data_IF_213998756031
#
_entry.id   IF_213998756031
#
_cell.length_a   1.000
_cell.length_b   1.000
_cell.length_c   1.000
_cell.angle_alpha   90.00
_cell.angle_beta   90.00
_cell.angle_gamma   90.00
#
_symmetry.space_group_name_H-M   'P 1'
#
loop_
_entity.id
_entity.type
_entity.pdbx_description
1 polymer ?
#
# COMPACT_ATOMS: atom_id res chain seq x y z
N UNK A 1 -18.73 14.06 -25.19
CA UNK A 1 -18.17 13.01 -24.76
C UNK A 1 -17.51 13.36 -23.68
N UNK A 2 -18.18 13.55 -22.52
CA UNK A 2 -17.93 13.77 -21.00
C UNK A 2 -16.61 13.10 -20.55
N UNK A 3 -15.68 13.94 -20.38
CA UNK A 3 -14.56 13.35 -20.03
C UNK A 3 -14.25 13.86 -18.28
N UNK A 4 -12.75 12.83 -18.01
CA UNK A 4 -12.46 12.79 -17.00
C UNK A 4 -10.92 13.33 -16.96
N UNK A 5 -10.17 14.03 -16.70
CA UNK A 5 -9.01 14.34 -16.70
C UNK A 5 -8.58 13.74 -15.52
N UNK A 6 -7.22 12.54 -15.24
CA UNK A 6 -7.17 12.26 -14.39
C UNK A 6 -5.32 12.42 -14.21
N UNK A 7 -4.61 13.00 -13.02
CA UNK A 7 -3.37 12.96 -12.60
C UNK A 7 -3.00 13.13 -11.37
N UNK A 8 -1.82 12.27 -11.15
CA UNK A 8 -1.47 12.22 -9.78
C UNK A 8 -0.99 13.05 -8.93
N UNK A 9 -1.71 13.43 -7.97
CA UNK A 9 -1.27 14.59 -7.37
C UNK A 9 0.01 14.57 -5.99
N UNK A 10 -0.04 12.98 -5.09
CA UNK A 10 0.97 12.60 -4.64
C UNK A 10 0.42 11.15 -4.59
N UNK A 11 1.61 10.26 -3.90
CA UNK A 11 1.60 8.87 -3.60
C UNK A 11 0.15 7.82 -3.02
N UNK A 12 -0.71 8.81 -2.53
CA UNK A 12 -1.69 8.86 -1.86
C UNK A 12 -3.03 9.42 -2.43
N UNK A 13 -3.41 10.05 -3.22
CA UNK A 13 -4.53 10.87 -3.85
C UNK A 13 -3.80 11.63 -5.32
N UNK A 14 -5.08 11.49 -6.08
CA UNK A 14 -5.17 11.87 -7.45
C UNK A 14 -6.42 12.84 -7.61
N UNK A 15 -6.10 13.79 -8.31
CA UNK A 15 -6.47 15.16 -8.95
C UNK A 15 -7.54 14.40 -10.13
N UNK A 16 -8.97 14.13 -10.11
CA UNK A 16 -10.39 14.04 -11.08
C UNK A 16 -10.68 15.07 -11.54
N UNK A 17 -10.25 15.96 -12.43
CA UNK A 17 -10.84 16.93 -12.93
C UNK A 17 -11.92 17.07 -13.88
N UNK A 18 -12.80 16.88 -13.91
CA UNK A 18 -14.34 16.90 -14.40
C UNK A 18 -15.48 17.84 -13.99
N UNK A 19 -16.47 17.60 -14.28
CA UNK A 19 -17.89 18.57 -14.54
C UNK A 19 -18.72 18.28 -13.05
N UNK A 20 -19.18 19.43 -12.78
CA UNK A 20 -20.12 18.89 -11.60
C UNK A 20 -20.89 18.09 -11.71
N UNK A 21 -21.59 17.46 -12.50
CA UNK A 21 -22.60 16.49 -12.70
C UNK A 21 -21.99 15.44 -12.57
N UNK A 22 -20.84 15.11 -12.70
CA UNK A 22 -19.90 13.85 -12.81
C UNK A 22 -19.44 13.82 -11.59
N UNK A 23 -18.55 14.71 -11.04
CA UNK A 23 -18.49 14.78 -9.64
C UNK A 23 -19.63 14.59 -8.72
N UNK A 24 -20.74 14.79 -9.03
CA UNK A 24 -21.96 14.41 -8.28
C UNK A 24 -22.13 12.87 -8.23
N UNK A 25 -22.26 12.55 -9.15
CA UNK A 25 -22.26 10.91 -9.61
C UNK A 25 -20.84 10.10 -9.17
N UNK A 26 -19.88 10.82 -9.16
CA UNK A 26 -18.49 10.25 -8.02
C UNK A 26 -19.09 9.99 -6.84
N UNK A 27 -19.32 11.35 -6.16
CA UNK A 27 -19.37 11.38 -4.85
C UNK A 27 -20.33 10.28 -4.44
N UNK A 28 -21.23 10.24 -5.11
CA UNK A 28 -22.28 8.97 -4.54
C UNK A 28 -21.96 7.44 -4.89
N UNK A 29 -21.23 7.37 -5.67
CA UNK A 29 -20.84 5.82 -6.37
C UNK A 29 -18.98 5.80 -5.49
N UNK A 30 -18.62 6.73 -4.94
CA UNK A 30 -17.34 6.81 -3.88
C UNK A 30 -18.33 6.78 -2.96
N UNK A 31 -19.54 6.41 -2.35
CA UNK A 31 -19.82 6.41 -0.84
C UNK A 31 -20.09 5.50 -0.20
N UNK A 32 -20.20 5.17 1.32
CA UNK A 32 -20.95 4.05 1.81
C UNK A 32 -21.46 4.36 2.96
N UNK A 33 -22.25 3.96 3.61
CA UNK A 33 -23.06 3.88 5.02
C UNK A 33 -21.82 3.25 6.19
N UNK A 34 -21.39 3.73 7.41
CA UNK A 34 -20.76 3.53 8.49
C UNK A 34 -21.33 2.27 8.64
N UNK A 35 -20.87 1.35 9.30
CA UNK A 35 -21.68 0.73 10.34
C UNK A 35 -22.27 1.12 11.39
N UNK A 36 -23.39 1.65 12.07
CA UNK A 36 -23.98 1.82 13.23
C UNK A 36 -24.28 3.12 12.77
N UNK A 37 -24.37 3.62 11.55
CA UNK A 37 -24.32 5.45 11.46
C UNK A 37 -25.78 5.88 12.15
N UNK A 38 -27.05 4.89 11.89
CA UNK A 38 -28.20 5.04 12.95
C UNK A 38 -28.50 5.43 14.38
N UNK A 39 -27.04 4.87 14.99
CA UNK A 39 -27.14 5.13 16.18
C UNK A 39 -26.31 5.99 16.65
N UNK A 40 -25.60 6.91 15.97
CA UNK A 40 -24.46 8.43 16.23
C UNK A 40 -25.81 9.49 16.19
N UNK A 41 -25.16 10.49 16.92
CA UNK A 41 -25.86 11.36 17.32
C UNK A 41 -26.11 12.26 16.25
N UNK A 42 -25.25 12.67 15.17
CA UNK A 42 -24.89 13.28 14.38
C UNK A 42 -26.10 13.04 13.17
N UNK A 43 -26.13 11.82 13.23
CA UNK A 43 -27.26 11.35 12.24
C UNK A 43 -28.63 11.33 12.88
N UNK A 44 -29.16 10.79 14.06
CA UNK A 44 -30.48 11.39 14.53
C UNK A 44 -30.61 12.92 14.63
N UNK A 45 -29.67 13.52 14.60
CA UNK A 45 -30.03 15.17 14.53
C UNK A 45 -29.68 15.55 13.24
N UNK A 46 -29.95 14.43 12.48
CA UNK A 46 -29.81 15.48 11.09
C UNK A 46 -28.94 16.16 10.54
N UNK A 47 -27.48 16.08 11.06
CA UNK A 47 -26.78 17.06 10.69
C UNK A 47 -25.51 15.97 9.90
N UNK A 48 -25.56 15.12 9.82
CA UNK A 48 -24.45 13.98 9.11
C UNK A 48 -25.88 12.81 8.77
N UNK A 49 -25.55 12.05 7.19
CA UNK A 49 -26.29 11.17 6.66
C UNK A 49 -25.91 9.91 6.87
N UNK A 50 -24.87 9.67 7.41
CA UNK A 50 -24.82 8.67 7.90
C UNK A 50 -23.62 7.74 6.72
N UNK A 51 -23.25 8.45 5.66
CA UNK A 51 -22.36 8.16 4.74
C UNK A 51 -21.21 8.43 4.93
N UNK A 52 -20.02 7.92 4.95
CA UNK A 52 -18.42 8.34 4.14
C UNK A 52 -18.68 8.89 2.90
N UNK A 53 -17.53 9.51 2.16
CA UNK A 53 -17.54 9.94 0.50
C UNK A 53 -16.01 9.93 0.48
N UNK A 54 -15.33 9.44 -0.16
CA UNK A 54 -14.07 9.17 -0.53
C UNK A 54 -13.75 9.87 -1.60
N UNK A 55 -14.29 10.30 -2.18
CA UNK A 55 -14.40 11.53 -3.52
C UNK A 55 -14.69 13.51 -2.73
N UNK A 56 -13.76 13.89 -2.76
CA UNK A 56 -14.21 14.98 -2.62
C UNK A 56 -14.15 16.15 -3.76
N UNK A 57 -15.79 16.17 -3.82
CA UNK A 57 -16.37 17.27 -5.13
C UNK A 57 -15.99 18.39 -5.22
N UNK A 58 -15.18 18.80 -3.80
CA UNK A 58 -14.46 20.61 -4.14
C UNK A 58 -13.65 20.73 -4.89
N UNK A 59 -12.42 19.92 -4.06
CA UNK A 59 -11.28 19.29 -4.18
C UNK A 59 -10.73 18.56 -5.73
N UNK A 60 -11.66 18.05 -6.12
CA UNK A 60 -12.00 16.69 -6.84
C UNK A 60 -11.13 15.77 -6.92
N UNK A 61 -10.92 15.62 -5.61
CA UNK A 61 -9.76 14.41 -5.13
C UNK A 61 -10.28 13.13 -4.37
N UNK A 62 -9.56 12.12 -4.90
CA UNK A 62 -9.55 10.50 -4.77
C UNK A 62 -8.08 10.02 -4.46
N UNK A 63 -8.46 8.90 -3.55
CA UNK A 63 -7.61 8.04 -3.28
C UNK A 63 -7.00 7.40 -4.45
N UNK A 64 -5.79 7.62 -4.27
CA UNK A 64 -5.21 6.84 -5.83
C UNK A 64 -4.93 5.46 -6.39
N UNK A 65 -5.58 4.55 -4.78
CA UNK A 65 -5.54 2.94 -4.77
C UNK A 65 -7.33 2.80 -5.18
N UNK A 66 -7.91 3.83 -5.75
CA UNK A 66 -9.13 3.54 -6.23
C UNK A 66 -9.43 3.60 -7.52
N UNK A 67 -8.46 4.02 -8.31
CA UNK A 67 -8.65 4.01 -10.00
C UNK A 67 -9.18 3.08 -10.40
N UNK A 68 -8.61 1.34 -10.06
CA UNK A 68 -9.69 0.66 -11.12
C UNK A 68 -11.09 0.58 -10.97
N UNK A 69 -11.24 1.37 -9.61
CA UNK A 69 -13.02 1.19 -9.39
C UNK A 69 -13.20 2.49 -10.12
N UNK A 70 -12.50 3.58 -10.27
CA UNK A 70 -13.00 4.71 -11.12
C UNK A 70 -12.86 4.13 -12.41
N UNK A 71 -11.73 3.75 -13.16
CA UNK A 71 -12.81 3.28 -14.36
C UNK A 71 -13.08 2.24 -15.02
N UNK A 72 -14.14 1.35 -13.42
CA UNK A 72 -14.99 0.56 -13.46
C UNK A 72 -16.18 1.70 -13.74
N UNK A 73 -16.28 2.56 -12.93
CA UNK A 73 -17.33 3.69 -12.70
C UNK A 73 -17.75 4.20 -14.53
N UNK A 74 -16.29 4.40 -15.28
CA UNK A 74 -16.59 5.17 -16.29
C UNK A 74 -17.09 4.48 -17.23
N UNK A 75 -16.43 3.03 -17.71
CA UNK A 75 -16.44 2.53 -18.81
C UNK A 75 -17.53 1.81 -19.04
N UNK A 76 -18.95 1.65 -18.52
CA UNK A 76 -20.00 1.51 -18.46
C UNK A 76 -20.99 2.85 -18.80
N UNK A 77 -20.84 4.01 -18.35
CA UNK A 77 -21.27 5.36 -18.20
C UNK A 77 -20.69 5.68 -19.85
N UNK A 78 -19.94 5.09 -20.64
CA UNK A 78 -19.11 5.90 -21.54
C UNK A 78 -17.96 6.98 -21.85
N UNK A 79 -18.12 7.45 -20.16
CA UNK A 79 -17.13 8.43 -20.28
C UNK A 79 -15.37 8.12 -20.28
N UNK A 80 -14.79 9.34 -20.63
CA UNK A 80 -13.56 8.64 -21.48
C UNK A 80 -12.61 9.50 -20.07
N UNK A 81 -11.32 8.46 -19.75
CA UNK A 81 -10.22 9.17 -18.99
C UNK A 81 -8.99 9.09 -19.84
N UNK A 82 -8.47 10.80 -19.82
CA UNK A 82 -7.43 11.20 -20.04
C UNK A 82 -6.62 11.13 -18.98
N UNK A 83 -5.24 10.35 -19.11
CA UNK A 83 -4.38 10.53 -18.03
C UNK A 83 -3.47 11.47 -18.44
N UNK A 84 -2.85 12.35 -17.41
CA UNK A 84 -2.03 13.26 -17.39
C UNK A 84 -0.67 12.69 -16.86
N UNK A 85 0.30 12.61 -17.30
CA UNK A 85 1.73 12.25 -16.72
C UNK A 85 2.23 13.04 -15.71
N UNK A 86 2.56 13.10 -14.54
CA UNK A 86 2.91 13.52 -13.68
C UNK A 86 4.52 12.62 -13.38
N UNK A 87 5.95 13.97 -14.12
CA UNK A 87 7.33 13.61 -14.20
C UNK A 87 7.79 12.75 -12.83
N UNK A 88 7.39 13.23 -11.44
CA UNK A 88 7.79 12.78 -10.31
C UNK A 88 6.76 11.51 -9.58
N UNK A 89 5.53 11.72 -10.15
CA UNK A 89 4.22 10.34 -8.95
C UNK A 89 4.18 9.53 -10.58
N UNK A 90 4.17 9.58 -11.60
CA UNK A 90 4.17 9.01 -12.89
C UNK A 90 2.36 9.22 -12.83
N UNK A 91 1.75 7.63 -13.65
CA UNK A 91 0.49 8.04 -13.74
C UNK A 91 -0.17 6.86 -12.79
N UNK A 92 -1.47 7.00 -12.49
CA UNK A 92 -2.78 6.05 -11.19
C UNK A 92 -2.35 5.27 -12.16
N UNK A 93 -2.21 3.44 -11.30
CA UNK A 93 -2.43 2.28 -12.39
C UNK A 93 -0.69 1.97 -12.76
N UNK A 94 -0.30 3.07 -12.82
CA UNK A 94 1.66 2.28 -13.05
C UNK A 94 1.66 1.17 -12.82
N UNK A 95 2.38 -0.27 -13.61
CA UNK A 95 2.90 -0.99 -12.87
C UNK A 95 4.45 -0.94 -13.14
N UNK A 96 4.94 -2.07 -12.46
CA UNK A 96 6.66 -2.17 -12.90
C UNK A 96 7.06 -3.34 -13.37
N UNK A 97 7.11 -3.77 -14.55
CA UNK A 97 8.05 -4.87 -15.25
C UNK A 97 9.19 -5.31 -14.19
N UNK A 98 8.68 -6.63 -13.29
CA UNK A 98 9.56 -7.53 -12.21
C UNK A 98 10.24 -8.28 -13.24
N UNK A 99 11.36 -8.15 -13.41
CA UNK A 99 12.78 -9.39 -13.77
C UNK A 99 12.73 -10.43 -13.01
N UNK A 100 11.93 -11.45 -13.45
CA UNK A 100 12.33 -12.81 -12.74
C UNK A 100 13.59 -13.25 -11.95
N UNK A 101 14.80 -13.07 -13.09
CA UNK A 101 15.76 -13.81 -12.61
C UNK A 101 16.52 -12.62 -11.98
N UNK A 102 16.41 -11.10 -11.82
CA UNK A 102 16.84 -10.35 -11.28
C UNK A 102 16.71 -11.04 -9.43
N UNK A 103 15.08 -11.10 -9.73
CA UNK A 103 14.16 -11.28 -8.39
C UNK A 103 14.98 -12.58 -7.58
N UNK A 104 14.89 -13.38 -8.55
CA UNK A 104 15.57 -14.66 -8.21
C UNK A 104 16.99 -14.67 -7.06
N UNK A 105 17.96 -13.74 -8.29
CA UNK A 105 19.20 -13.61 -7.92
C UNK A 105 19.22 -12.81 -6.76
N UNK A 106 18.73 -12.19 -6.48
CA UNK A 106 18.48 -11.23 -4.69
C UNK A 106 17.78 -12.15 -4.18
N UNK A 107 17.26 -12.76 -4.46
CA UNK A 107 16.48 -14.01 -3.19
C UNK A 107 17.70 -14.44 -2.92
N UNK A 108 17.97 -15.41 -3.92
CA UNK A 108 19.23 -16.36 -3.47
C UNK A 108 20.66 -15.44 -3.46
N UNK A 109 20.84 -14.48 -3.19
CA UNK A 109 21.99 -13.88 -2.43
C UNK A 109 21.41 -13.59 -1.27
N UNK A 110 20.36 -13.49 -0.39
CA UNK A 110 20.05 -13.27 0.63
C UNK A 110 20.82 -14.59 1.07
N UNK A 111 21.02 -14.68 2.72
CA UNK A 111 21.61 -15.94 3.35
C UNK A 111 20.14 -15.89 4.62
N UNK A 112 19.07 -15.98 3.93
CA UNK A 112 18.15 -16.39 4.74
C UNK A 112 17.87 -17.58 5.96
N UNK A 113 17.16 -17.18 6.92
CA UNK A 113 17.31 -18.41 8.03
C UNK A 113 15.77 -18.21 8.58
N UNK A 114 15.88 -19.42 9.59
CA UNK A 114 15.55 -19.41 10.63
C UNK A 114 15.46 -20.69 11.64
N UNK A 115 15.85 -19.95 13.10
CA UNK A 115 16.64 -20.91 14.36
C UNK A 115 17.55 -21.34 14.06
N UNK A 116 18.52 -20.26 12.99
CA UNK A 116 19.70 -20.69 12.56
C UNK A 116 20.29 -21.68 11.45
N UNK A 117 18.55 -22.03 10.96
CA UNK A 117 18.89 -22.92 9.46
C UNK A 117 18.63 -21.88 8.12
N UNK A 118 19.36 -22.33 7.30
CA UNK A 118 18.95 -21.50 6.35
C UNK A 118 17.84 -22.33 5.22
N UNK A 119 16.84 -20.72 4.75
CA UNK A 119 15.66 -21.31 4.21
C UNK A 119 15.47 -20.46 2.92
N UNK A 120 14.76 -21.16 2.07
CA UNK A 120 14.15 -19.97 0.78
C UNK A 120 12.73 -19.67 1.07
N UNK A 121 12.20 -18.43 0.84
CA UNK A 121 10.66 -18.02 0.27
C UNK A 121 9.92 -19.46 -0.23
N UNK A 122 9.20 -19.56 -0.20
CA UNK A 122 7.65 -20.97 -0.97
C UNK A 122 7.42 -20.44 -2.12
N UNK A 123 7.09 -20.79 -3.15
CA UNK A 123 6.52 -20.22 -4.27
C UNK A 123 5.32 -19.58 -4.60
N UNK A 124 4.26 -19.49 -3.70
CA UNK A 124 3.38 -18.50 -2.87
C UNK A 124 3.97 -17.15 -2.40
N UNK A 125 4.99 -17.00 -1.80
CA UNK A 125 5.16 -16.26 -0.92
C UNK A 125 6.36 -15.43 -2.43
N UNK A 126 6.56 -15.92 -2.98
CA UNK A 126 7.77 -15.54 -4.05
C UNK A 126 6.87 -14.55 -5.20
N UNK A 127 5.57 -15.51 -5.48
CA UNK A 127 4.23 -14.78 -6.13
C UNK A 127 3.77 -13.53 -5.42
N UNK A 128 3.63 -13.46 -4.13
CA UNK A 128 2.85 -12.49 -3.69
C UNK A 128 4.20 -11.12 -3.54
N UNK A 129 4.94 -12.01 -3.38
CA UNK A 129 6.74 -10.26 -3.12
C UNK A 129 6.61 -10.11 -4.69
N UNK A 130 6.24 -10.56 -5.63
CA UNK A 130 6.49 -10.54 -7.13
C UNK A 130 5.17 -9.48 -7.54
N UNK A 131 3.95 -9.49 -7.32
CA UNK A 131 2.96 -8.72 -6.95
C UNK A 131 2.90 -7.26 -6.67
N UNK A 132 3.27 -7.66 -5.51
CA UNK A 132 3.51 -6.42 -4.67
C UNK A 132 4.16 -5.61 -5.39
N UNK A 133 5.49 -5.73 -5.62
CA UNK A 133 6.42 -5.06 -6.64
C UNK A 133 6.21 -4.59 -8.08
N UNK A 134 5.62 -5.67 -8.75
CA UNK A 134 4.92 -5.32 -9.87
C UNK A 134 3.52 -4.10 -9.66
N UNK A 135 2.88 -4.15 -9.31
CA UNK A 135 1.74 -3.33 -8.89
C UNK A 135 2.49 -2.06 -8.13
N UNK A 136 3.29 -1.86 -7.19
CA UNK A 136 3.36 -1.06 -6.40
C UNK A 136 2.75 -0.73 -4.95
N UNK A 137 1.79 -1.45 -5.50
CA UNK A 137 0.76 -0.92 -4.32
C UNK A 137 -0.99 -2.28 -4.36
N UNK A 138 -0.62 -3.09 -3.33
CA UNK A 138 -1.81 -4.29 -3.15
C UNK A 138 -1.76 -4.52 -2.39
N UNK A 139 -3.32 -5.23 -2.40
CA UNK A 139 -3.80 -6.01 -1.19
C UNK A 139 -3.41 -7.45 -1.40
N UNK A 140 -2.74 -7.95 -0.50
CA UNK A 140 -2.09 -9.45 -0.67
C UNK A 140 -2.83 -10.39 0.41
N UNK A 141 -3.58 -10.82 -0.15
CA UNK A 141 -4.62 -11.46 1.02
C UNK A 141 -4.07 -12.83 1.25
N UNK A 142 -3.86 -13.13 2.31
CA UNK A 142 -2.83 -14.52 2.57
C UNK A 142 -3.69 -14.80 4.42
N UNK A 143 -3.64 -16.08 4.28
CA UNK A 143 -3.96 -16.50 5.58
C UNK A 143 -3.47 -16.50 6.62
N UNK A 144 -3.37 -16.35 7.92
CA UNK A 144 -2.29 -16.71 9.25
C UNK A 144 -1.77 -17.60 8.93
N UNK A 145 -0.32 -18.25 9.68
CA UNK A 145 0.71 -18.81 9.47
C UNK A 145 1.19 -19.54 7.97
N UNK A 146 1.02 -18.14 6.99
CA UNK A 146 1.56 -18.56 5.75
C UNK A 146 3.09 -17.90 5.21
N UNK A 147 3.41 -17.34 6.76
CA UNK A 147 4.86 -16.33 6.67
C UNK A 147 4.87 -15.29 5.94
N UNK A 148 3.83 -14.30 6.01
CA UNK A 148 3.58 -13.24 5.77
C UNK A 148 4.73 -12.16 5.99
N UNK A 149 5.40 -12.03 7.46
CA UNK A 149 6.81 -11.78 8.16
C UNK A 149 7.87 -11.55 6.84
N UNK A 150 8.03 -13.23 6.23
CA UNK A 150 9.11 -13.23 5.65
C UNK A 150 8.57 -12.74 3.79
N UNK A 151 7.48 -12.35 3.50
CA UNK A 151 7.04 -11.89 2.42
C UNK A 151 7.16 -10.31 2.99
N UNK A 152 6.98 -9.28 4.03
CA UNK A 152 7.09 -8.20 4.87
C UNK A 152 8.75 -8.11 4.27
N UNK A 153 9.34 -8.64 4.71
CA UNK A 153 10.84 -8.61 5.16
C UNK A 153 11.40 -8.19 3.89
N UNK A 154 11.12 -9.46 2.82
CA UNK A 154 11.65 -9.43 1.57
C UNK A 154 11.79 -7.99 0.56
N UNK A 155 10.16 -7.80 0.59
CA UNK A 155 10.17 -6.99 -0.44
C UNK A 155 10.62 -5.39 0.40
N UNK A 156 10.88 -5.28 1.81
CA UNK A 156 11.40 -4.46 2.70
C UNK A 156 12.89 -4.57 2.02
N UNK A 157 13.88 -5.37 2.31
CA UNK A 157 15.22 -5.46 1.71
C UNK A 157 15.29 -4.60 0.15
N UNK A 158 15.11 -5.93 -0.41
CA UNK A 158 14.26 -5.14 -2.08
C UNK A 158 14.25 -3.58 -1.86
N UNK A 159 13.24 -3.11 -1.58
CA UNK A 159 13.39 -1.80 -1.59
C UNK A 159 13.75 -0.81 -0.89
N UNK A 160 14.85 -1.15 -0.06
CA UNK A 160 15.65 -0.72 0.49
C UNK A 160 17.21 -0.72 -0.35
N UNK A 161 17.55 -1.47 -0.70
CA UNK A 161 18.22 -1.75 -1.65
C UNK A 161 17.88 -1.07 -2.93
N UNK A 162 17.13 -0.81 -3.92
CA UNK A 162 17.05 -0.19 -5.18
C UNK A 162 16.71 1.55 -4.63
N UNK A 163 16.22 1.33 -3.47
CA UNK A 163 15.99 3.44 -3.37
C UNK A 163 16.52 3.66 -1.92
N UNK A 164 17.36 5.24 -2.32
CA UNK A 164 17.34 5.31 -1.44
C UNK A 164 16.17 6.13 0.03
N UNK A 165 15.07 5.27 0.80
CA UNK A 165 14.26 5.73 1.00
C UNK A 165 14.17 4.58 2.61
N UNK A 166 13.17 5.47 3.64
CA UNK A 166 12.78 4.35 4.23
C UNK A 166 11.26 3.85 4.25
N UNK A 167 11.19 2.41 4.93
CA UNK A 167 10.42 1.74 4.69
C UNK A 167 8.92 2.15 6.23
N UNK A 168 7.66 1.88 6.21
CA UNK A 168 7.35 2.01 7.50
C UNK A 168 5.80 0.98 7.52
N UNK A 169 6.65 0.13 8.67
CA UNK A 169 5.51 -1.75 8.82
C UNK A 169 4.82 -0.79 10.20
N UNK A 170 3.53 -1.16 9.79
CA UNK A 170 2.14 -0.95 10.85
C UNK A 170 1.96 -2.18 11.04
N UNK A 171 1.56 -2.34 12.35
CA UNK A 171 1.29 -3.52 13.00
C UNK A 171 0.31 -2.99 14.08
N UNK A 172 -0.45 -4.33 13.85
CA UNK A 172 -1.96 -3.84 15.15
C UNK A 172 -1.36 -4.03 16.65
N UNK A 173 -0.54 -3.97 16.84
CA UNK A 173 -0.11 -4.16 18.68
C UNK A 173 1.54 -4.24 18.76
N UNK A 174 2.00 -3.18 19.90
CA UNK A 174 3.36 -3.41 20.65
C UNK A 174 3.95 -4.92 20.70
N UNK A 175 3.14 -5.90 20.51
CA UNK A 175 3.54 -7.08 20.67
C UNK A 175 4.60 -7.62 19.35
N UNK A 176 3.11 -7.90 18.33
CA UNK A 176 3.50 -7.85 17.32
C UNK A 176 4.76 -6.89 16.84
N UNK A 177 5.00 -5.57 16.93
CA UNK A 177 6.42 -5.22 16.65
C UNK A 177 7.49 -5.77 16.87
N UNK A 178 7.77 -6.45 18.24
CA UNK A 178 8.38 -6.99 18.68
C UNK A 178 8.95 -8.64 18.21
N UNK A 179 7.78 -9.25 18.36
CA UNK A 179 7.27 -10.53 16.93
C UNK A 179 8.06 -10.25 15.68
N UNK A 180 7.94 -9.06 14.87
CA UNK A 180 8.07 -8.93 13.67
C UNK A 180 9.85 -8.41 13.61
N UNK A 181 10.16 -7.91 14.64
CA UNK A 181 11.94 -7.69 14.86
C UNK A 181 12.49 -8.66 15.10
N UNK A 182 12.07 -9.58 16.09
CA UNK A 182 13.03 -10.38 15.91
C UNK A 182 12.84 -11.72 15.00
N UNK A 183 11.79 -11.60 13.93
CA UNK A 183 11.23 -12.77 12.74
C UNK A 183 12.21 -12.35 12.08
N UNK A 184 12.75 -10.65 11.89
CA UNK A 184 13.63 -10.14 10.85
C UNK A 184 15.29 -10.68 11.58
N UNK A 185 15.66 -10.14 12.88
CA UNK A 185 16.84 -11.15 13.12
C UNK A 185 17.27 -12.19 12.97
N UNK A 186 15.96 -13.34 13.01
CA UNK A 186 16.33 -14.58 12.82
C UNK A 186 16.11 -14.96 11.27
N UNK A 187 15.56 -14.27 10.79
CA UNK A 187 15.58 -13.84 9.23
C UNK A 187 17.45 -13.60 8.06
N UNK A 188 17.68 -12.95 8.93
CA UNK A 188 18.88 -12.31 9.10
C UNK A 188 19.98 -12.64 9.70
N UNK A 189 20.05 -13.90 10.48
CA UNK A 189 20.99 -14.32 11.67
C UNK A 189 21.95 -14.96 10.75
N UNK A 190 21.88 -15.76 9.44
CA UNK A 190 23.04 -15.81 8.45
C UNK A 190 23.66 -14.90 7.45
N UNK A 191 22.92 -13.81 7.87
CA UNK A 191 22.86 -12.60 6.20
C UNK A 191 23.89 -11.88 6.94
N UNK A 192 24.64 -10.99 5.87
CA UNK A 192 25.57 -9.51 6.59
C UNK A 192 24.35 -8.43 7.20
N UNK A 193 22.84 -8.52 7.09
CA UNK A 193 22.46 -7.60 7.05
C UNK A 193 21.90 -7.07 8.55
N UNK A 194 22.43 -5.94 9.41
CA UNK A 194 22.25 -5.59 10.86
C UNK A 194 21.03 -5.52 11.03
N UNK A 195 19.92 -5.98 11.89
CA UNK A 195 18.77 -5.40 11.81
C UNK A 195 18.88 -4.42 12.76
N UNK A 196 19.57 -4.70 13.70
CA UNK A 196 19.86 -3.09 14.97
C UNK A 196 20.06 -2.04 14.26
N UNK A 197 21.17 -1.78 13.49
CA UNK A 197 21.32 -0.36 12.42
C UNK A 197 19.97 -0.42 11.27
N UNK A 198 19.57 -1.36 11.05
CA UNK A 198 18.88 -1.00 9.95
C UNK A 198 17.34 -1.18 10.48
N UNK A 199 17.01 -1.35 12.09
CA UNK A 199 15.75 -1.57 12.22
C UNK A 199 15.46 -0.47 13.10
N UNK A 200 14.56 0.39 13.23
CA UNK A 200 13.67 0.99 14.90
C UNK A 200 12.72 1.06 15.01
N UNK A 201 12.05 0.61 16.12
CA UNK A 201 11.06 0.46 16.90
C UNK A 201 10.41 1.62 17.82
N UNK A 202 9.06 1.41 17.03
CA UNK A 202 8.77 2.57 17.44
C UNK A 202 7.34 2.67 18.14
N UNK A 203 6.81 2.76 19.66
CA UNK A 203 5.79 2.59 20.57
C UNK A 203 5.56 3.47 21.68
N UNK A 204 4.88 3.79 22.45
CA UNK A 204 4.74 4.96 23.91
C UNK A 204 6.07 3.60 24.52
N UNK A 205 6.75 5.12 24.82
CA UNK A 205 7.68 4.76 25.64
C UNK A 205 9.47 4.81 25.30
N UNK A 206 9.49 4.59 23.83
CA UNK A 206 10.23 4.66 22.91
C UNK A 206 10.61 6.14 22.27
N UNK A 207 11.70 6.21 21.90
CA UNK A 207 12.27 7.50 21.20
C UNK A 207 12.05 7.75 19.81
N UNK A 208 11.76 8.57 19.36
CA UNK A 208 10.92 8.37 17.82
C UNK A 208 11.72 8.94 16.94
N UNK A 209 12.99 9.77 17.09
CA UNK A 209 13.73 10.20 16.42
C UNK A 209 14.81 9.29 16.41
N UNK A 210 15.18 8.42 15.33
CA UNK A 210 16.98 8.24 15.71
C UNK A 210 17.45 8.22 14.38
N UNK A 211 18.68 8.15 13.59
CA UNK A 211 19.47 8.43 12.46
C UNK A 211 19.77 7.04 11.72
N UNK A 212 18.90 6.14 12.21
CA UNK A 212 19.05 4.77 11.30
C UNK A 212 18.30 4.88 9.93
N UNK A 213 18.91 4.31 9.44
CA UNK A 213 18.47 3.77 7.59
C UNK A 213 17.08 3.59 7.54
#
# INVERSE_FOLDING_TARGET
MDKLVISQKNFSVMDVQTDMGIANELTDFFSFFVPGYKYMPAFRNKVWDGKIRLFNSQSQELPVGLFSYLEEFCGPRGYQIELEHNNYYGVPGATVDVDPQELSDFINGMNLSTKGTRINPRGYQIEAICEGLHRKRAILLSPTGSGKSLIIYVLMRYLLEKMDKKALIIVPTTSLVQQMYSDFEDYALLDDWDVEENCHRIYSGKEKNVGKR
#
